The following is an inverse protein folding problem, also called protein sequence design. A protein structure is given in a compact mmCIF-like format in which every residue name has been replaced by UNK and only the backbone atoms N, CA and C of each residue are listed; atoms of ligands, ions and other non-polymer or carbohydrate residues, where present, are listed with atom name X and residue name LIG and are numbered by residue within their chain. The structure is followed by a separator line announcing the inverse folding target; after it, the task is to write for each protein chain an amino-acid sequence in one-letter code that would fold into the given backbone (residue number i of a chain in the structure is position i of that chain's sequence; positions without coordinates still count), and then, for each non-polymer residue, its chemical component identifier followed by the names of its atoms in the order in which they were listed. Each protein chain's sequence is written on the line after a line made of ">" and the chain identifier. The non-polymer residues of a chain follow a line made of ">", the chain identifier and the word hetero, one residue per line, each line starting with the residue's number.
data_IF_614169446372
#
_entry.id   IF_614169446372
#
_cell.length_a   1.000
_cell.length_b   1.000
_cell.length_c   1.000
_cell.angle_alpha   90.00
_cell.angle_beta   90.00
_cell.angle_gamma   90.00
#
_symmetry.space_group_name_H-M   'P 1'
#
loop_
_entity.id
_entity.type
_entity.pdbx_description
1 polymer ?
#
# COMPACT_ATOMS: atom_id res chain seq x y z
N UNK A 1 -31.37 31.27 30.89
CA UNK A 1 -30.69 30.03 31.69
C UNK A 1 -30.92 28.94 31.06
N UNK A 2 -32.01 28.03 30.61
CA UNK A 2 -32.39 26.40 30.28
C UNK A 2 -31.23 26.05 29.27
N UNK A 3 -31.10 27.56 28.29
CA UNK A 3 -30.59 27.33 26.70
C UNK A 3 -29.10 26.45 27.08
N UNK A 4 -28.38 27.02 27.83
CA UNK A 4 -27.19 27.16 28.14
C UNK A 4 -26.62 26.34 29.24
N UNK A 5 -27.89 25.68 30.22
CA UNK A 5 -27.47 24.46 30.31
C UNK A 5 -27.87 23.24 29.46
N UNK A 6 -28.75 23.06 28.69
CA UNK A 6 -28.68 22.42 27.99
C UNK A 6 -27.72 22.11 26.63
N UNK A 7 -27.48 23.00 26.12
CA UNK A 7 -25.85 23.24 25.59
C UNK A 7 -24.56 22.45 26.29
N UNK A 8 -24.65 23.03 27.51
CA UNK A 8 -23.15 22.62 28.37
C UNK A 8 -23.32 21.03 28.61
N UNK A 9 -24.99 20.52 28.69
CA UNK A 9 -25.34 19.05 29.08
C UNK A 9 -24.60 18.36 27.73
N UNK A 10 -25.05 18.80 26.37
CA UNK A 10 -25.10 18.63 24.97
C UNK A 10 -23.09 18.61 25.23
N UNK A 11 -22.59 19.19 25.11
CA UNK A 11 -20.77 18.92 25.31
C UNK A 11 -20.13 18.25 26.08
N UNK A 12 -21.03 17.79 26.93
CA UNK A 12 -20.42 16.94 28.10
C UNK A 12 -20.84 15.53 27.89
N UNK A 13 -21.84 15.34 27.39
CA UNK A 13 -21.83 14.04 26.15
C UNK A 13 -21.52 13.95 25.44
N UNK A 14 -21.36 14.42 24.31
CA UNK A 14 -20.05 14.16 22.97
C UNK A 14 -18.95 14.20 23.62
N UNK A 15 -18.37 14.90 24.87
CA UNK A 15 -16.72 14.44 25.52
C UNK A 15 -16.87 13.29 25.52
N UNK A 16 -17.72 13.03 26.44
CA UNK A 16 -17.95 11.35 27.08
C UNK A 16 -17.87 10.59 26.18
N UNK A 17 -18.89 10.11 25.43
CA UNK A 17 -19.01 9.28 23.93
C UNK A 17 -17.81 9.12 23.53
N UNK A 18 -17.21 10.23 23.03
CA UNK A 18 -16.05 10.81 22.74
C UNK A 18 -14.66 9.33 23.26
N UNK A 19 -14.85 9.99 24.75
CA UNK A 19 -14.17 9.01 25.49
C UNK A 19 -14.42 7.52 25.70
N UNK A 20 -15.29 7.56 25.93
CA UNK A 20 -15.78 6.03 25.62
C UNK A 20 -15.31 5.26 24.51
N UNK A 21 -15.53 5.64 23.13
CA UNK A 21 -15.00 5.53 22.15
C UNK A 21 -13.52 5.37 22.32
N UNK A 22 -13.03 6.32 22.54
CA UNK A 22 -11.22 5.82 22.72
C UNK A 22 -10.95 4.46 23.32
N UNK A 23 -11.21 4.32 24.95
CA UNK A 23 -11.34 3.89 25.26
C UNK A 23 -11.44 2.30 24.64
N UNK A 24 -12.87 2.19 24.37
CA UNK A 24 -13.13 0.85 23.78
C UNK A 24 -12.03 0.84 22.61
N UNK A 25 -11.83 1.56 22.15
CA UNK A 25 -10.47 1.29 20.35
C UNK A 25 -9.69 1.37 21.10
N UNK A 26 -8.86 1.34 22.16
CA UNK A 26 -7.83 1.02 23.08
C UNK A 26 -7.71 -0.02 23.18
N UNK A 27 -8.77 -0.66 24.09
CA UNK A 27 -8.72 -2.09 24.60
C UNK A 27 -9.37 -2.84 23.55
N UNK A 28 -9.40 -2.93 22.52
CA UNK A 28 -10.24 -3.68 21.43
C UNK A 28 -8.97 -3.62 20.45
N UNK A 29 -7.63 -2.58 20.31
CA UNK A 29 -6.30 -2.64 20.42
C UNK A 29 -5.56 -3.49 20.90
N UNK A 30 -5.40 -3.67 22.15
CA UNK A 30 -4.82 -4.40 23.38
C UNK A 30 -5.34 -5.47 22.87
N UNK A 31 -6.39 -6.19 23.03
CA UNK A 31 -6.96 -7.08 22.89
C UNK A 31 -6.75 -8.15 21.49
N UNK A 32 -7.08 -7.14 20.38
CA UNK A 32 -6.73 -8.20 18.94
C UNK A 32 -6.23 -6.76 17.86
N UNK A 33 -5.08 -6.15 18.23
CA UNK A 33 -4.68 -6.13 17.07
C UNK A 33 -4.74 -6.28 15.33
N UNK A 34 -5.47 -7.48 15.13
CA UNK A 34 -5.95 -7.39 13.84
C UNK A 34 -7.06 -6.66 13.49
N UNK A 35 -7.68 -5.31 14.48
CA UNK A 35 -8.86 -4.94 14.28
C UNK A 35 -8.34 -3.44 13.67
N UNK A 36 -6.98 -2.83 14.41
CA UNK A 36 -6.43 -1.90 13.98
C UNK A 36 -6.01 -1.76 12.29
N UNK A 37 -4.67 -3.20 11.66
CA UNK A 37 -5.04 -3.35 10.60
C UNK A 37 -6.45 -3.50 9.68
N UNK A 38 -7.76 -4.06 10.06
CA UNK A 38 -9.06 -3.96 9.24
C UNK A 38 -9.33 -2.77 9.15
N UNK A 39 -9.27 -1.71 10.35
CA UNK A 39 -9.62 -0.73 10.67
C UNK A 39 -8.75 0.23 9.24
N UNK A 40 -7.59 0.49 9.40
CA UNK A 40 -6.45 0.85 8.39
C UNK A 40 -6.82 0.54 6.81
N UNK A 41 -6.73 -1.04 7.06
CA UNK A 41 -7.07 -1.44 5.12
C UNK A 41 -8.56 -0.88 4.47
N UNK A 42 -9.36 -0.95 5.92
CA UNK A 42 -10.52 -0.27 5.19
C UNK A 42 -10.91 1.46 5.00
N UNK A 43 -9.55 1.93 5.70
CA UNK A 43 -10.02 3.45 5.39
C UNK A 43 -8.75 3.32 4.30
N UNK A 44 -7.64 2.54 3.83
CA UNK A 44 -7.15 2.51 2.78
C UNK A 44 -7.43 1.94 1.59
N UNK A 45 -9.04 1.64 1.44
CA UNK A 45 -9.69 1.09 0.29
C UNK A 45 -9.62 2.55 -0.72
N UNK A 46 -8.78 2.70 -0.93
CA UNK A 46 -7.81 3.35 -2.39
C UNK A 46 -7.54 2.04 -3.21
N UNK A 47 -7.74 1.94 -4.87
CA UNK A 47 -7.77 0.76 -5.38
C UNK A 47 -6.46 0.50 -5.49
N UNK A 48 -5.55 1.03 -4.82
CA UNK A 48 -3.90 0.62 -4.84
C UNK A 48 -3.19 1.69 -6.10
N UNK A 49 -4.05 1.66 -6.83
CA UNK A 49 -4.12 2.85 -8.04
C UNK A 49 -4.43 4.20 -7.70
N UNK A 50 -3.38 4.84 -7.55
CA UNK A 50 -3.34 6.58 -7.52
C UNK A 50 -4.87 7.16 -8.16
N UNK A 51 -5.27 8.23 -7.58
CA UNK A 51 -6.27 8.18 -8.29
C UNK A 51 -6.49 9.56 -9.73
N UNK A 52 -5.18 10.11 -9.57
CA UNK A 52 -4.69 10.79 -10.63
C UNK A 52 -3.31 11.04 -10.66
N UNK A 53 -2.88 10.93 -12.15
CA UNK A 53 -1.44 10.84 -12.60
C UNK A 53 -0.99 11.54 -13.52
N UNK A 54 0.14 11.56 -13.80
CA UNK A 54 0.57 12.47 -15.07
C UNK A 54 2.04 12.12 -15.46
N UNK A 55 1.42 11.68 -16.89
CA UNK A 55 3.11 11.17 -17.75
C UNK A 55 2.63 12.12 -19.16
N UNK A 56 4.05 12.25 -19.32
CA UNK A 56 4.39 13.39 -20.88
C UNK A 56 3.15 14.48 -20.78
N UNK A 57 3.14 14.78 -19.62
CA UNK A 57 2.19 16.55 -19.66
C UNK A 57 0.19 15.72 -19.75
N UNK A 58 0.47 14.80 -19.93
CA UNK A 58 -0.94 14.28 -20.06
C UNK A 58 -1.80 13.92 -18.16
N UNK A 59 -2.54 14.31 -18.02
CA UNK A 59 -3.26 14.17 -16.75
C UNK A 59 -4.34 12.71 -17.06
N UNK A 60 -3.92 11.51 -16.12
CA UNK A 60 -4.56 10.16 -16.45
C UNK A 60 -5.83 10.12 -14.84
N UNK A 61 -6.77 9.82 -15.13
CA UNK A 61 -7.67 9.82 -14.08
C UNK A 61 -8.41 8.86 -14.27
N UNK A 62 -8.60 7.75 -15.33
CA UNK A 62 -8.79 6.29 -15.23
C UNK A 62 -8.23 5.23 -14.91
N UNK A 63 -8.13 4.91 -13.62
CA UNK A 63 -7.72 3.85 -13.05
C UNK A 63 -7.05 2.92 -14.56
N UNK A 64 -7.59 2.51 -15.55
CA UNK A 64 -7.31 1.37 -16.87
C UNK A 64 -6.18 2.30 -17.51
N UNK A 65 -6.37 3.16 -18.06
CA UNK A 65 -5.46 4.16 -18.80
C UNK A 65 -4.13 4.28 -17.65
N UNK A 66 -4.20 4.29 -16.31
CA UNK A 66 -3.10 4.33 -15.19
C UNK A 66 -2.48 3.09 -15.46
N UNK A 67 -2.79 2.31 -15.64
CA UNK A 67 -2.04 0.53 -15.29
C UNK A 67 -1.81 0.87 -16.93
N UNK A 68 -2.40 0.96 -17.83
CA UNK A 68 -2.03 0.93 -19.61
C UNK A 68 -0.32 1.55 -19.93
N UNK A 69 -0.95 2.69 -19.39
CA UNK A 69 0.84 3.47 -19.12
C UNK A 69 1.78 3.04 -18.17
N UNK A 70 1.72 2.71 -17.56
CA UNK A 70 2.98 2.15 -16.76
C UNK A 70 2.88 0.88 -17.50
N UNK A 71 2.36 -0.18 -17.79
CA UNK A 71 2.83 -0.94 -18.56
C UNK A 71 3.34 -0.82 -19.93
N UNK A 72 3.27 0.11 -20.81
CA UNK A 72 3.68 0.35 -21.96
C UNK A 72 5.49 1.36 -21.11
N UNK A 73 5.43 2.36 -20.13
CA UNK A 73 6.38 2.84 -19.76
C UNK A 73 7.27 1.72 -19.20
N UNK A 74 7.09 0.40 -18.79
CA UNK A 74 7.83 -0.32 -18.66
C UNK A 74 8.35 -1.30 -19.99
N UNK A 75 7.36 -1.62 -20.56
CA UNK A 75 7.80 -2.45 -21.80
C UNK A 75 8.67 -1.63 -22.59
N UNK A 76 8.85 -0.18 -22.70
CA UNK A 76 9.53 0.19 -23.49
C UNK A 76 11.35 -0.07 -22.98
N UNK A 77 11.45 -0.31 -21.51
CA UNK A 77 12.59 -0.31 -20.89
C UNK A 77 13.52 -2.05 -20.97
N UNK A 78 12.75 -2.88 -21.68
CA UNK A 78 12.57 -4.72 -21.48
C UNK A 78 12.19 -5.09 -22.69
N UNK A 79 13.56 -5.13 -23.46
CA UNK A 79 13.39 -5.77 -24.85
C UNK A 79 13.43 -7.70 -24.35
N UNK A 80 12.31 -8.27 -24.94
CA UNK A 80 12.50 -9.73 -24.91
C UNK A 80 13.86 -10.14 -25.37
N UNK A 81 14.68 -11.03 -25.00
CA UNK A 81 15.74 -11.24 -25.45
C UNK A 81 15.26 -12.49 -26.44
N UNK A 82 15.42 -12.28 -27.91
CA UNK A 82 14.75 -13.37 -28.78
C UNK A 82 15.55 -14.96 -28.42
N UNK A 83 15.21 -15.46 -28.73
CA UNK A 83 15.54 -16.85 -28.36
C UNK A 83 16.57 -17.36 -29.57
N UNK A 84 18.06 -17.23 -28.76
CA UNK A 84 19.00 -17.39 -29.22
C UNK A 84 19.27 -18.90 -28.57
N UNK A 85 18.33 -20.07 -29.31
CA UNK A 85 18.63 -21.73 -29.33
C UNK A 85 20.74 -21.61 -29.96
N UNK A 86 21.23 -22.16 -29.32
CA UNK A 86 22.54 -22.43 -29.51
C UNK A 86 23.70 -21.72 -28.45
N UNK A 87 23.62 -22.44 -27.48
CA UNK A 87 25.22 -22.11 -26.69
C UNK A 87 24.99 -23.04 -24.77
N UNK A 88 24.11 -23.99 -25.17
CA UNK A 88 23.33 -24.84 -23.98
C UNK A 88 24.95 -25.14 -22.78
N UNK A 89 26.04 -25.33 -24.06
CA UNK A 89 27.38 -25.79 -23.49
C UNK A 89 28.32 -24.65 -22.68
N UNK A 90 27.95 -23.32 -22.62
CA UNK A 90 28.57 -21.69 -21.82
C UNK A 90 28.29 -21.54 -20.83
N UNK A 91 27.10 -22.17 -20.24
CA UNK A 91 26.68 -21.07 -19.07
C UNK A 91 27.13 -21.86 -17.76
N UNK A 92 27.51 -22.88 -17.56
CA UNK A 92 27.73 -23.73 -16.34
C UNK A 92 29.08 -23.44 -15.64
N UNK A 93 29.90 -22.37 -16.60
CA UNK A 93 31.29 -21.91 -15.62
C UNK A 93 31.61 -20.21 -15.53
N UNK A 94 29.85 -19.92 -15.44
CA UNK A 94 29.85 -18.50 -14.97
C UNK A 94 29.51 -18.57 -13.45
N UNK A 95 30.13 -18.01 -12.26
CA UNK A 95 30.30 -18.05 -10.90
C UNK A 95 28.70 -16.52 -10.65
N UNK A 96 27.62 -17.38 -10.64
CA UNK A 96 27.07 -16.34 -10.24
C UNK A 96 26.57 -15.37 -8.78
N UNK A 97 27.91 -15.31 -8.60
CA UNK A 97 28.01 -14.33 -7.52
C UNK A 97 26.25 -13.72 -6.76
N UNK A 98 25.78 -14.46 -6.21
CA UNK A 98 24.83 -13.46 -5.26
C UNK A 98 25.07 -11.96 -4.66
N UNK A 99 26.38 -11.75 -4.71
CA UNK A 99 26.64 -10.80 -3.73
C UNK A 99 25.91 -9.17 -4.32
N UNK A 100 25.20 -8.66 -5.71
CA UNK A 100 24.75 -7.89 -5.64
C UNK A 100 23.26 -8.22 -5.44
N UNK A 101 22.60 -8.59 -4.79
CA UNK A 101 20.79 -8.17 -4.53
C UNK A 101 21.56 -7.24 -3.74
N UNK A 102 21.16 -5.74 -3.86
CA UNK A 102 21.53 -4.27 -3.23
C UNK A 102 20.37 -4.22 -2.00
N UNK A 103 20.79 -4.21 -0.77
CA UNK A 103 19.27 -4.10 0.48
C UNK A 103 17.99 -3.18 -0.27
N UNK A 104 18.35 -2.46 -1.02
CA UNK A 104 17.74 -2.09 -1.93
C UNK A 104 16.29 -2.35 -2.13
N UNK A 105 16.81 -4.10 -2.88
CA UNK A 105 15.99 -4.97 -3.36
C UNK A 105 15.31 -5.96 -2.37
N UNK A 106 15.88 -6.07 -1.29
CA UNK A 106 15.57 -7.04 -0.39
C UNK A 106 14.71 -6.08 0.76
N UNK A 107 14.60 -4.76 0.90
CA UNK A 107 13.54 -3.66 1.57
C UNK A 107 11.87 -4.13 -0.05
N UNK A 108 12.85 -4.02 -1.18
CA UNK A 108 11.02 -3.61 -2.05
C UNK A 108 10.70 -5.16 -2.13
N UNK A 109 10.89 -6.64 -1.40
CA UNK A 109 10.48 -7.57 -1.64
C UNK A 109 10.07 -7.62 0.39
N UNK A 110 10.41 -7.31 1.30
CA UNK A 110 10.49 -7.38 2.43
C UNK A 110 8.95 -7.40 2.73
N UNK A 111 7.95 -5.81 2.39
CA UNK A 111 7.11 -5.14 2.01
C UNK A 111 6.18 -6.01 2.00
N UNK A 112 6.27 -7.15 1.36
CA UNK A 112 4.90 -8.08 0.59
C UNK A 112 4.53 -9.49 1.22
N UNK A 113 5.63 -10.01 2.25
CA UNK A 113 5.59 -10.96 3.54
C UNK A 113 4.78 -11.08 4.58
N UNK A 114 4.20 -9.31 5.12
CA UNK A 114 3.48 -9.24 6.40
C UNK A 114 2.08 -9.71 6.01
N UNK A 115 1.10 -10.20 4.73
CA UNK A 115 0.25 -10.42 4.09
C UNK A 115 -0.70 -12.03 4.64
N UNK A 116 0.32 -12.33 4.95
CA UNK A 116 -0.56 -13.89 6.07
C UNK A 116 -0.05 -14.40 7.30
N UNK A 117 -0.56 -13.22 8.17
CA UNK A 117 -1.52 -13.92 9.54
C UNK A 117 -2.80 -13.03 10.01
#
# INVERSE_FOLDING_TARGET
>A
MVFYDEFKRLKSLISDAYKKYISVVENDIKSDPSKLWKFLSDKRKSTGIPGQMIVNDSELNDPSEIVNSFAATFADGYSTREEFSLLEDYYHSLPFSFSTISEDVLTMLNWKCWAQV
#
